data_IF_114784236921
#
_entry.id   IF_114784236921
#
_cell.length_a   1.000
_cell.length_b   1.000
_cell.length_c   1.000
_cell.angle_alpha   90.00
_cell.angle_beta   90.00
_cell.angle_gamma   90.00
#
_symmetry.space_group_name_H-M   'P 1'
#
loop_
_entity.id
_entity.type
_entity.pdbx_description
1 polymer ?
#
# COMPACT_ATOMS: atom_id res chain seq x y z
N UNK A 1 11.74 -0.02 -1.89
CA UNK A 1 10.92 -0.43 -1.25
C UNK A 1 9.40 1.09 -1.41
N UNK A 2 8.74 1.06 -1.41
CA UNK A 2 7.25 1.69 -1.20
C UNK A 2 6.43 1.21 0.03
N UNK A 3 6.13 2.62 0.76
CA UNK A 3 5.77 2.95 2.08
C UNK A 3 4.26 3.47 1.43
N UNK A 4 3.06 2.75 2.22
CA UNK A 4 2.11 2.78 1.59
C UNK A 4 0.65 3.57 3.24
N UNK A 5 0.65 4.46 3.10
CA UNK A 5 -0.54 4.81 4.29
C UNK A 5 -1.84 5.22 3.56
N UNK A 6 -2.27 4.11 3.44
CA UNK A 6 -3.83 4.23 2.53
C UNK A 6 -3.99 5.24 1.23
N UNK A 7 -4.44 6.36 1.60
CA UNK A 7 -4.73 6.90 0.89
C UNK A 7 -4.13 8.45 1.28
N UNK A 8 -3.40 8.44 2.30
CA UNK A 8 -3.05 9.65 3.07
C UNK A 8 -1.62 10.26 2.54
N UNK A 9 -0.73 8.82 2.30
CA UNK A 9 1.05 9.17 2.08
C UNK A 9 1.19 7.56 1.76
N UNK A 10 1.89 8.34 0.00
CA UNK A 10 2.51 7.19 -0.57
C UNK A 10 3.96 8.06 -0.90
N UNK A 11 4.93 6.85 -0.26
CA UNK A 11 6.41 7.40 -1.02
C UNK A 11 7.23 6.10 -1.47
N UNK A 12 7.65 6.40 -2.53
CA UNK A 12 8.87 5.36 -3.26
C UNK A 12 10.12 5.77 -2.87
N UNK A 13 10.65 4.58 -2.66
CA UNK A 13 12.24 4.68 -2.56
C UNK A 13 12.74 3.69 -2.87
N UNK A 14 13.99 4.29 -3.71
CA UNK A 14 14.57 3.84 -4.15
C UNK A 14 16.60 4.04 -3.78
N UNK A 15 16.66 2.56 -3.09
CA UNK A 15 18.48 2.85 -3.11
C UNK A 15 18.21 3.50 -1.83
N UNK A 16 17.43 3.51 -0.81
CA UNK A 16 17.53 4.23 0.45
C UNK A 16 17.00 5.55 0.70
N UNK A 17 16.84 6.09 -0.76
CA UNK A 17 16.41 7.40 -1.00
C UNK A 17 15.07 7.46 -1.62
N UNK A 18 14.21 8.34 -0.76
CA UNK A 18 12.76 8.37 -1.49
C UNK A 18 12.99 9.71 -2.78
N UNK A 19 12.44 9.01 -3.68
CA UNK A 19 12.34 9.97 -5.61
C UNK A 19 11.07 10.14 -5.54
N UNK A 20 10.19 9.75 -5.24
CA UNK A 20 8.26 10.15 -5.53
C UNK A 20 7.86 10.49 -3.99
N UNK A 21 7.11 11.35 -3.52
CA UNK A 21 6.21 11.05 -2.42
C UNK A 21 4.80 12.07 -2.86
N UNK A 22 3.59 11.54 -2.49
CA UNK A 22 2.22 11.90 -3.10
C UNK A 22 1.21 11.55 -2.23
N UNK A 23 0.73 12.21 -2.07
CA UNK A 23 -0.92 11.86 -1.15
C UNK A 23 -2.42 11.89 -2.12
N UNK A 24 -3.48 11.26 -1.15
CA UNK A 24 -4.74 11.06 -2.50
C UNK A 24 -4.78 10.70 -3.47
N UNK A 25 -3.92 9.39 -3.78
CA UNK A 25 -4.34 8.29 -5.19
C UNK A 25 -5.75 8.42 -5.52
N UNK A 26 -5.86 8.18 -6.71
CA UNK A 26 -7.23 7.81 -7.09
C UNK A 26 -6.89 7.48 -7.97
N UNK A 27 -7.99 6.69 -8.62
CA UNK A 27 -8.70 5.79 -10.17
C UNK A 27 -8.83 6.87 -10.87
N UNK A 28 -8.45 6.63 -12.12
CA UNK A 28 -8.43 7.74 -13.32
C UNK A 28 -7.49 7.31 -14.17
N UNK A 29 -7.22 8.59 -14.95
CA UNK A 29 -6.15 8.69 -16.28
C UNK A 29 -6.88 8.03 -17.57
N UNK A 30 -6.57 7.42 -18.83
CA UNK A 30 -6.97 7.55 -19.85
C UNK A 30 -6.40 6.65 -20.83
N UNK A 31 -5.20 5.98 -20.43
CA UNK A 31 -4.69 4.96 -21.30
C UNK A 31 -5.09 3.49 -20.76
N UNK A 32 -6.00 3.00 -19.90
CA UNK A 32 -6.37 1.72 -20.03
C UNK A 32 -7.91 1.57 -21.00
N UNK A 33 -7.81 0.17 -21.84
CA UNK A 33 -9.11 0.07 -22.27
C UNK A 33 -9.64 -1.05 -22.22
N UNK A 34 -10.85 -1.54 -22.60
CA UNK A 34 -11.47 -2.89 -22.43
C UNK A 34 -11.61 -3.42 -21.01
N UNK A 35 -11.77 -2.23 -20.21
CA UNK A 35 -11.78 -2.69 -18.76
C UNK A 35 -13.59 -2.90 -18.19
N UNK A 36 -13.42 -3.61 -16.97
CA UNK A 36 -14.54 -3.75 -16.27
C UNK A 36 -14.90 -1.95 -15.76
N UNK A 37 -16.25 -0.83 -16.10
CA UNK A 37 -16.79 -0.20 -15.62
C UNK A 37 -16.74 -0.09 -14.37
N UNK A 38 -17.20 -1.05 -13.73
CA UNK A 38 -17.46 -1.24 -11.93
C UNK A 38 -16.28 -1.05 -11.44
N UNK A 39 -14.98 -1.31 -11.95
CA UNK A 39 -13.36 -1.57 -11.47
C UNK A 39 -13.08 -0.31 -11.50
N UNK A 40 -12.69 0.41 -12.63
CA UNK A 40 -12.59 2.00 -12.95
C UNK A 40 -13.66 3.31 -12.91
N UNK A 41 -13.93 2.99 -11.46
CA UNK A 41 -14.73 4.27 -10.63
C UNK A 41 -13.65 5.85 -10.94
N UNK A 42 -13.56 6.64 -11.96
CA UNK A 42 -12.58 7.37 -11.86
C UNK A 42 -12.92 8.26 -10.80
N UNK A 43 -12.07 8.60 -10.28
CA UNK A 43 -11.91 9.93 -9.17
C UNK A 43 -11.93 9.22 -7.97
N UNK A 44 -12.35 7.61 -7.75
CA UNK A 44 -12.51 7.43 -6.39
C UNK A 44 -11.27 7.22 -5.75
N UNK A 45 -11.12 7.49 -4.25
CA UNK A 45 -9.67 7.35 -3.76
C UNK A 45 -9.30 5.86 -3.29
N UNK A 46 -7.70 5.97 -3.81
CA UNK A 46 -7.42 4.25 -3.70
C UNK A 46 -7.26 4.05 -2.54
N UNK A 47 -7.75 3.40 -1.54
CA UNK A 47 -7.39 3.46 -0.12
C UNK A 47 -6.84 1.46 0.15
N UNK A 48 -6.78 1.20 -1.22
CA UNK A 48 -6.56 -0.41 -0.37
C UNK A 48 -6.67 -1.43 -2.46
N UNK A 49 -6.10 -2.26 -2.63
CA UNK A 49 -6.24 -2.87 -3.84
C UNK A 49 -5.07 -4.12 -3.60
N UNK A 50 -4.45 -4.71 -4.77
CA UNK A 50 -3.42 -5.39 -5.68
C UNK A 50 -2.02 -4.83 -5.61
N UNK A 51 -1.25 -5.38 -5.44
CA UNK A 51 0.42 -5.67 -6.07
C UNK A 51 0.65 -6.09 -6.84
N UNK A 52 0.92 -5.24 -7.72
CA UNK A 52 1.40 -6.16 -9.42
C UNK A 52 2.63 -5.91 -9.69
N UNK A 53 3.47 -6.60 -9.90
CA UNK A 53 4.60 -6.55 -10.61
C UNK A 53 4.90 -6.87 -11.98
N UNK A 54 4.98 -5.57 -13.06
CA UNK A 54 5.26 -5.70 -13.99
C UNK A 54 6.63 -6.14 -15.27
N UNK A 55 6.15 -6.87 -15.82
CA UNK A 55 7.90 -6.05 -17.47
C UNK A 55 6.60 -5.91 -18.31
N UNK A 56 7.81 -4.92 -19.38
CA UNK A 56 7.17 -4.36 -20.33
C UNK A 56 8.51 -4.61 -21.45
N UNK A 57 8.00 -5.78 -22.00
CA UNK A 57 8.65 -5.98 -23.37
C UNK A 57 10.19 -6.93 -22.90
N UNK A 58 10.79 -6.63 -22.04
CA UNK A 58 12.20 -6.93 -21.34
C UNK A 58 11.74 -7.87 -20.71
N UNK A 59 12.63 -8.88 -20.12
CA UNK A 59 13.33 -9.84 -19.34
C UNK A 59 13.13 -9.10 -17.96
N UNK A 60 12.63 -9.27 -16.70
CA UNK A 60 12.98 -8.93 -15.31
C UNK A 60 13.02 -10.07 -14.18
N UNK A 61 14.05 -9.85 -13.68
CA UNK A 61 13.63 -10.87 -12.40
C UNK A 61 13.96 -10.04 -11.05
N UNK A 62 12.92 -10.60 -10.26
CA UNK A 62 12.49 -10.16 -9.13
C UNK A 62 12.83 -10.98 -7.82
N UNK A 63 13.64 -10.91 -6.84
CA UNK A 63 13.86 -11.42 -5.28
C UNK A 63 13.61 -10.76 -4.82
N UNK A 64 13.35 -10.86 -3.05
CA UNK A 64 13.02 -10.81 -2.11
C UNK A 64 11.72 -10.38 -2.05
N UNK A 65 11.17 -10.44 -2.71
CA UNK A 65 9.68 -9.62 -2.65
C UNK A 65 9.30 -9.59 -0.81
N UNK A 66 8.86 -8.79 -0.30
CA UNK A 66 8.30 -9.00 1.29
C UNK A 66 7.43 -7.79 1.53
N UNK A 67 6.87 -7.79 2.68
CA UNK A 67 5.30 -7.05 2.61
C UNK A 67 5.04 -7.17 4.34
N UNK A 68 5.15 -6.08 4.54
CA UNK A 68 4.90 -5.71 5.88
C UNK A 68 3.58 -4.94 6.08
N UNK A 69 2.39 -5.65 6.89
CA UNK A 69 1.17 -5.00 6.94
C UNK A 69 1.43 -3.77 8.22
N UNK A 70 0.82 -2.47 8.10
CA UNK A 70 1.36 -1.30 8.72
C UNK A 70 -0.54 -1.30 9.78
N UNK A 71 -0.80 -1.95 9.79
CA UNK A 71 -2.51 -2.24 10.41
C UNK A 71 -2.61 -3.26 11.03
N UNK A 72 -2.47 -2.96 12.40
CA UNK A 72 -2.77 -3.88 13.73
C UNK A 72 -3.18 -3.10 15.29
N UNK A 73 -3.18 -3.79 15.87
CA UNK A 73 -2.86 -3.25 17.35
C UNK A 73 -2.16 -2.24 18.06
N UNK A 74 -1.84 -1.19 18.24
CA UNK A 74 -1.71 0.04 18.83
C UNK A 74 -1.83 0.42 20.07
N UNK A 75 -2.16 -0.29 20.86
CA UNK A 75 -2.09 -0.22 22.40
C UNK A 75 -1.20 -0.67 23.28
N UNK A 76 -0.24 -0.02 23.74
CA UNK A 76 0.90 -0.47 24.25
C UNK A 76 0.73 -2.09 25.18
N UNK A 77 0.01 -1.43 25.82
CA UNK A 77 -0.72 -3.06 26.62
C UNK A 77 -1.03 -3.77 26.17
N UNK A 78 -1.09 -4.20 25.21
CA UNK A 78 -1.88 -5.44 24.48
C UNK A 78 -0.41 -6.51 24.04
N UNK A 79 -0.66 -7.48 24.56
CA UNK A 79 0.68 -8.76 23.74
C UNK A 79 1.33 -8.87 22.57
N UNK A 80 0.19 -8.47 21.58
CA UNK A 80 0.35 -8.45 20.22
C UNK A 80 0.81 -6.64 20.01
N UNK A 81 1.15 -5.92 20.22
CA UNK A 81 1.26 -4.41 19.96
C UNK A 81 2.98 -4.07 19.18
N UNK A 82 3.06 -3.71 18.02
CA UNK A 82 4.17 -3.20 17.52
C UNK A 82 3.84 -2.02 17.12
N UNK A 83 5.35 -1.24 17.30
CA UNK A 83 5.63 0.07 17.60
C UNK A 83 5.41 -0.18 15.76
N UNK A 84 5.75 -0.44 14.73
CA UNK A 84 5.36 -0.58 13.91
C UNK A 84 4.38 -0.45 13.06
N UNK A 85 4.03 -0.46 13.62
CA UNK A 85 2.04 -0.32 13.32
C UNK A 85 1.50 1.27 13.39
N UNK A 86 0.83 1.40 12.38
CA UNK A 86 0.36 2.72 11.72
C UNK A 86 -0.73 3.37 11.66
N UNK A 87 -1.06 1.76 11.23
CA UNK A 87 -3.10 2.13 11.70
C UNK A 87 -3.37 1.48 12.34
N UNK A 88 -4.05 1.73 13.56
CA UNK A 88 -4.93 1.21 14.26
C UNK A 88 -6.24 0.14 13.98
N UNK A 89 -6.25 -1.08 14.83
CA UNK A 89 -7.23 -1.96 14.40
C UNK A 89 -7.16 -2.64 16.42
N UNK A 90 -8.21 -2.16 16.78
CA UNK A 90 -8.70 -1.97 18.26
C UNK A 90 -9.14 -3.61 18.24
N UNK A 91 -10.21 -4.09 17.28
CA UNK A 91 -10.63 -4.97 17.42
C UNK A 91 -8.79 -6.70 17.30
N UNK A 92 -8.43 -6.04 16.98
CA UNK A 92 -6.67 -7.28 16.92
C UNK A 92 -6.25 -6.92 17.80
N UNK A 93 -6.40 -5.95 19.18
CA UNK A 93 -5.26 -6.38 20.05
C UNK A 93 -5.94 -7.78 21.14
N UNK A 94 -4.80 -8.49 21.51
CA UNK A 94 -4.84 -9.24 22.56
C UNK A 94 -4.59 -8.88 23.66
N UNK A 95 -5.13 -9.18 24.91
CA UNK A 95 -4.57 -8.81 26.22
C UNK A 95 -4.89 -10.01 27.42
N UNK A 96 -4.23 -10.19 28.27
CA UNK A 96 -4.35 -11.42 29.25
C UNK A 96 -5.95 -11.46 29.85
#
# INVERSE_FOLDING_TARGET
ELVVYHDSLVKHIVNGKTVLEYTKPQIGGGVATGYDPKMKQDGKLLKEGFIALQSEGQPIDFKNIKIRNLKGCTDPKALNYKEYYKISDKGACTYE
#
